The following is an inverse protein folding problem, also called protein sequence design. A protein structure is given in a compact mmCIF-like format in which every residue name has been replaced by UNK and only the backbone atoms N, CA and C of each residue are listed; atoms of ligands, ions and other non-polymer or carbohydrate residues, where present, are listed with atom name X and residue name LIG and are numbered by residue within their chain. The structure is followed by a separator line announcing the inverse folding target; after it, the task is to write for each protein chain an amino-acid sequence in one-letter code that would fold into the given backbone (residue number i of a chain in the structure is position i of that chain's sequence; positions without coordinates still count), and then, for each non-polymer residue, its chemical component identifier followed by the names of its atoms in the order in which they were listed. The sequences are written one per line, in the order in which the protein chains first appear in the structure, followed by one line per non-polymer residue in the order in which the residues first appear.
data_IF_135359004576
#
_entry.id   IF_135359004576
#
_cell.length_a   1.000
_cell.length_b   1.000
_cell.length_c   1.000
_cell.angle_alpha   90.00
_cell.angle_beta   90.00
_cell.angle_gamma   90.00
#
_symmetry.space_group_name_H-M   'P 1'
#
loop_
_entity.id
_entity.type
_entity.pdbx_description
1 polymer ?
#
# COMPACT_ATOMS: atom_id res chain seq x y z
N UNK A 1 -3.52 25.24 68.33
CA UNK A 1 -4.15 25.95 67.80
C UNK A 1 -4.29 26.34 66.20
N UNK A 2 -4.37 26.09 65.35
CA UNK A 2 -3.80 25.94 64.05
C UNK A 2 -2.80 25.93 63.46
N UNK A 3 -2.02 24.79 62.66
CA UNK A 3 -2.73 23.60 61.77
C UNK A 3 -3.16 24.09 60.45
N UNK A 4 -2.41 25.06 59.56
CA UNK A 4 -2.49 25.50 58.49
C UNK A 4 -1.39 25.74 57.89
N UNK A 5 -0.24 24.76 58.00
CA UNK A 5 0.98 25.36 56.80
C UNK A 5 1.64 23.88 56.41
N UNK A 6 0.76 23.35 55.86
CA UNK A 6 0.90 22.41 54.49
C UNK A 6 -0.18 22.32 53.41
N UNK A 7 0.61 22.67 52.66
CA UNK A 7 -0.32 22.47 51.56
C UNK A 7 0.82 23.54 50.23
N UNK A 8 1.31 22.82 48.90
CA UNK A 8 2.07 23.68 47.78
C UNK A 8 3.19 23.75 47.88
N UNK A 9 3.78 22.12 47.60
CA UNK A 9 5.16 22.26 46.48
C UNK A 9 5.28 20.71 46.26
N UNK A 10 4.19 20.14 46.06
CA UNK A 10 4.72 18.66 45.13
C UNK A 10 4.25 18.82 43.72
N UNK A 11 5.21 19.19 42.88
CA UNK A 11 5.79 19.53 42.06
C UNK A 11 5.33 17.82 41.28
N UNK A 12 4.46 17.70 40.57
CA UNK A 12 4.19 16.37 39.76
C UNK A 12 5.21 16.35 38.65
N UNK A 13 5.70 15.70 38.70
CA UNK A 13 6.70 15.41 37.59
C UNK A 13 5.65 14.41 36.83
N UNK A 14 5.08 15.62 35.79
CA UNK A 14 4.41 15.19 34.93
C UNK A 14 4.72 14.08 33.65
N UNK A 15 4.06 12.72 34.13
CA UNK A 15 4.82 11.61 33.23
C UNK A 15 4.67 12.08 31.82
N UNK A 16 5.77 12.59 31.25
CA UNK A 16 5.98 12.37 29.47
C UNK A 16 6.11 11.36 29.20
N UNK A 17 5.00 10.94 28.82
CA UNK A 17 5.35 9.07 28.32
C UNK A 17 5.71 9.75 26.76
N UNK A 18 6.99 8.98 26.41
CA UNK A 18 7.40 8.82 24.66
C UNK A 18 5.98 8.51 24.10
N UNK A 19 5.47 9.58 23.54
CA UNK A 19 4.76 8.88 22.25
C UNK A 19 5.22 7.73 21.34
N UNK A 20 5.47 6.56 21.96
CA UNK A 20 5.79 5.61 21.12
C UNK A 20 5.43 6.15 19.01
N UNK A 21 6.25 6.41 18.55
CA UNK A 21 5.81 6.55 16.81
C UNK A 21 6.08 5.08 16.63
N UNK A 22 4.89 4.59 15.97
CA UNK A 22 5.21 3.52 15.84
C UNK A 22 6.07 3.25 14.43
N UNK A 23 6.62 2.47 14.41
CA UNK A 23 7.91 2.10 13.06
C UNK A 23 7.01 1.61 12.03
N UNK A 24 7.39 2.01 10.94
CA UNK A 24 6.39 2.01 9.82
C UNK A 24 6.68 0.56 9.51
N UNK A 25 5.70 -0.49 9.65
CA UNK A 25 5.84 -1.94 9.09
C UNK A 25 6.74 -2.28 7.85
N UNK A 26 7.67 -2.62 7.63
CA UNK A 26 8.56 -3.16 6.55
C UNK A 26 7.71 -4.13 5.70
N UNK A 27 7.55 -3.58 4.38
CA UNK A 27 6.80 -4.73 3.57
C UNK A 27 7.92 -4.83 2.38
N UNK A 28 7.98 -6.11 1.45
CA UNK A 28 8.66 -6.11 0.16
C UNK A 28 7.66 -5.72 -0.90
N UNK A 29 7.70 -5.09 -2.09
CA UNK A 29 7.32 -4.51 -3.22
C UNK A 29 7.93 -5.43 -4.28
N UNK A 30 7.50 -5.84 -5.08
CA UNK A 30 7.91 -6.69 -6.63
C UNK A 30 7.21 -5.77 -7.34
N UNK A 31 8.19 -4.68 -8.38
CA UNK A 31 7.68 -3.66 -9.10
C UNK A 31 8.15 -4.36 -10.42
N UNK A 32 7.31 -4.70 -11.52
CA UNK A 32 7.78 -4.76 -12.66
C UNK A 32 8.00 -3.38 -13.57
N UNK A 33 9.04 -3.01 -14.18
CA UNK A 33 9.45 -1.98 -14.64
C UNK A 33 10.58 -2.39 -16.63
N UNK A 34 10.28 -2.57 -17.74
CA UNK A 34 10.72 -3.50 -18.42
C UNK A 34 12.36 -2.60 -18.64
N UNK A 35 12.36 -1.21 -17.94
CA UNK A 35 13.63 -0.98 -17.62
C UNK A 35 14.50 -1.08 -16.52
N UNK A 36 13.72 -1.40 -15.26
CA UNK A 36 13.92 -2.24 -14.28
C UNK A 36 14.11 -0.56 -13.67
N UNK A 37 15.36 -0.62 -12.59
CA UNK A 37 15.54 0.56 -11.90
C UNK A 37 15.18 2.08 -12.55
N UNK A 38 15.67 1.99 -13.87
CA UNK A 38 15.74 3.15 -14.73
C UNK A 38 14.71 3.75 -15.11
N UNK A 39 13.82 3.02 -14.91
CA UNK A 39 12.33 2.99 -15.52
C UNK A 39 11.98 3.83 -15.06
N UNK A 40 10.66 4.22 -16.00
CA UNK A 40 9.57 5.40 -15.24
C UNK A 40 8.72 4.70 -13.92
N UNK A 41 8.16 4.09 -14.44
CA UNK A 41 7.69 2.84 -13.42
C UNK A 41 8.01 2.85 -11.96
N UNK A 42 9.27 2.22 -12.07
CA UNK A 42 9.80 1.83 -10.76
C UNK A 42 10.11 3.56 -9.84
N UNK A 43 10.70 4.78 -11.20
CA UNK A 43 10.66 5.98 -10.28
C UNK A 43 9.59 6.42 -9.51
N UNK A 44 8.50 6.36 -10.22
CA UNK A 44 7.26 6.64 -9.90
C UNK A 44 7.06 6.34 -8.32
N UNK A 45 7.24 4.69 -8.53
CA UNK A 45 6.83 3.93 -6.94
C UNK A 45 8.23 4.45 -6.07
N UNK A 46 9.11 5.26 -6.18
CA UNK A 46 9.45 5.99 -5.07
C UNK A 46 8.47 6.89 -4.42
N UNK A 47 7.58 8.00 -5.03
CA UNK A 47 7.12 8.58 -4.31
C UNK A 47 6.17 7.97 -3.98
N UNK A 48 5.74 7.09 -4.61
CA UNK A 48 4.60 6.31 -3.95
C UNK A 48 4.84 5.48 -2.52
N UNK A 49 6.62 5.36 -2.56
CA UNK A 49 7.04 4.70 -0.78
C UNK A 49 6.72 5.65 -0.15
N UNK A 50 6.95 6.80 -0.36
CA UNK A 50 6.55 8.27 0.75
C UNK A 50 5.50 8.45 1.03
N UNK A 51 4.38 8.24 0.39
CA UNK A 51 2.87 8.41 0.26
C UNK A 51 2.54 7.19 1.63
N UNK A 52 3.02 5.94 1.06
CA UNK A 52 3.00 4.63 2.28
C UNK A 52 3.05 4.79 3.23
N UNK A 53 4.00 5.89 3.52
CA UNK A 53 4.69 6.08 5.29
C UNK A 53 3.77 6.88 5.79
N UNK A 54 2.85 7.48 5.13
CA UNK A 54 1.76 8.05 5.66
C UNK A 54 0.55 6.90 6.40
N UNK A 55 0.92 5.99 5.74
CA UNK A 55 -0.41 4.67 5.97
C UNK A 55 0.73 3.30 6.98
N UNK A 56 1.80 3.93 7.79
CA UNK A 56 2.90 3.10 8.39
C UNK A 56 3.19 2.18 7.68
N UNK A 57 3.80 2.36 6.41
CA UNK A 57 4.27 1.04 5.41
C UNK A 57 5.46 1.74 5.05
N UNK A 58 6.63 0.83 5.11
CA UNK A 58 7.62 1.22 4.55
C UNK A 58 7.86 0.19 3.39
N UNK A 59 7.76 0.27 2.38
CA UNK A 59 8.18 -0.87 1.23
C UNK A 59 9.72 -0.68 0.88
N UNK A 60 10.09 -2.10 0.41
CA UNK A 60 11.07 -2.43 0.37
C UNK A 60 10.93 -2.94 -1.09
N UNK A 61 11.50 -1.68 -2.20
CA UNK A 61 11.36 -2.26 -3.40
C UNK A 61 12.12 -3.43 -3.87
N UNK A 62 11.87 -3.98 -5.18
CA UNK A 62 12.48 -5.34 -5.71
C UNK A 62 11.68 -4.43 -6.91
N UNK A 63 13.27 -4.70 -7.85
CA UNK A 63 13.10 -3.87 -8.79
C UNK A 63 13.02 -5.63 -10.07
N UNK A 64 11.59 -5.62 -10.95
CA UNK A 64 12.67 -6.60 -12.25
C UNK A 64 12.41 -6.09 -13.26
N UNK A 65 13.06 -6.65 -13.99
CA UNK A 65 12.42 -6.14 -15.50
C UNK A 65 11.80 -7.72 -16.57
N UNK A 66 11.80 -8.73 -16.36
CA UNK A 66 10.83 -9.71 -15.93
C UNK A 66 9.56 -10.26 -15.51
N UNK A 67 8.49 -9.40 -15.96
CA UNK A 67 7.60 -9.68 -15.16
C UNK A 67 6.67 -11.15 -14.71
N UNK A 68 6.62 -12.06 -15.28
CA UNK A 68 6.82 -13.44 -15.33
C UNK A 68 7.42 -13.45 -13.77
N UNK A 69 8.65 -13.47 -13.17
CA UNK A 69 9.49 -13.39 -12.36
C UNK A 69 8.83 -12.54 -11.02
N UNK A 70 8.58 -11.65 -11.20
CA UNK A 70 7.95 -10.36 -10.73
C UNK A 70 6.62 -11.04 -10.13
N UNK A 71 5.95 -11.97 -10.75
CA UNK A 71 4.92 -12.42 -10.49
C UNK A 71 4.74 -13.67 -9.66
N UNK A 72 5.48 -14.07 -10.20
CA UNK A 72 6.17 -16.00 -9.37
C UNK A 72 6.79 -15.81 -8.11
N UNK A 73 7.91 -14.57 -7.51
CA UNK A 73 8.03 -14.45 -6.97
C UNK A 73 6.96 -14.00 -5.86
N UNK A 74 6.40 -13.16 -6.18
CA UNK A 74 5.18 -12.07 -5.33
C UNK A 74 4.23 -13.81 -4.90
N UNK A 75 3.33 -14.49 -5.94
CA UNK A 75 3.00 -16.02 -5.58
C UNK A 75 3.60 -16.84 -4.49
N UNK A 76 5.14 -17.01 -4.49
CA UNK A 76 6.07 -17.57 -3.57
C UNK A 76 6.18 -16.83 -2.18
N UNK A 77 5.47 -15.81 -1.86
CA UNK A 77 5.39 -14.89 -0.58
C UNK A 77 7.25 -14.57 -0.16
N UNK A 78 7.97 -13.79 -1.31
CA UNK A 78 8.90 -13.54 -1.25
C UNK A 78 8.55 -11.95 -1.86
N UNK A 79 7.43 -11.43 -1.93
CA UNK A 79 7.28 -10.00 -2.19
C UNK A 79 5.41 -10.19 -1.06
N UNK A 80 5.33 -8.99 -0.24
CA UNK A 80 4.29 -8.86 0.27
C UNK A 80 3.29 -8.01 -0.70
N UNK A 81 3.62 -7.32 -1.94
CA UNK A 81 2.67 -6.57 -2.41
C UNK A 81 3.20 -6.54 -4.30
N UNK A 82 2.60 -6.55 -5.41
CA UNK A 82 3.07 -6.44 -6.44
C UNK A 82 2.94 -5.18 -7.24
N UNK A 83 3.38 -5.03 -8.33
CA UNK A 83 3.40 -4.06 -9.06
C UNK A 83 3.36 -4.79 -10.88
N UNK A 84 2.61 -5.17 -11.34
CA UNK A 84 2.79 -6.08 -12.67
C UNK A 84 1.33 -5.61 -13.21
N UNK A 85 1.44 -5.58 -14.77
CA UNK A 85 0.31 -5.71 -16.10
C UNK A 85 -0.89 -6.42 -15.23
N UNK A 86 -2.42 -5.74 -15.42
CA UNK A 86 -3.17 -6.30 -14.79
C UNK A 86 -3.78 -7.82 -16.06
N UNK A 87 -3.22 -8.03 -16.82
CA UNK A 87 -2.53 -9.23 -18.02
C UNK A 87 -2.21 -10.32 -16.78
N UNK A 88 -1.49 -10.33 -15.67
CA UNK A 88 -0.74 -10.56 -14.91
C UNK A 88 -1.66 -10.87 -13.49
N UNK A 89 -2.09 -9.58 -13.20
CA UNK A 89 -2.86 -9.96 -12.34
C UNK A 89 -4.44 -10.70 -11.96
N UNK A 90 -4.55 -11.53 -13.63
CA UNK A 90 -5.97 -12.16 -13.56
C UNK A 90 -5.87 -13.17 -12.47
N UNK A 91 -4.87 -14.18 -12.47
CA UNK A 91 -4.92 -14.96 -11.58
C UNK A 91 -4.95 -14.82 -10.09
N UNK A 92 -4.73 -13.72 -9.67
CA UNK A 92 -4.81 -13.04 -8.68
C UNK A 92 -5.81 -12.39 -8.11
N UNK A 93 -6.20 -11.52 -9.19
CA UNK A 93 -8.06 -10.78 -9.14
C UNK A 93 -8.26 -10.87 -10.56
N UNK A 94 -9.19 -11.31 -10.37
CA UNK A 94 -9.95 -12.00 -12.04
C UNK A 94 -10.80 -11.01 -12.16
N UNK A 95 -11.44 -9.51 -11.47
CA UNK A 95 -12.33 -8.73 -11.43
C UNK A 95 -11.44 -7.54 -12.14
N UNK A 96 -10.30 -7.50 -11.29
CA UNK A 96 -8.85 -6.63 -11.87
C UNK A 96 -8.52 -6.95 -13.54
N UNK A 97 -8.02 -7.83 -13.84
CA UNK A 97 -8.05 -8.52 -14.77
C UNK A 97 -9.10 -8.41 -15.82
N UNK A 98 -10.49 -8.26 -15.78
CA UNK A 98 -11.42 -7.64 -16.75
C UNK A 98 -11.43 -6.27 -17.54
N UNK A 99 -10.63 -5.09 -15.93
CA UNK A 99 -10.25 -3.72 -16.05
C UNK A 99 -9.51 -3.59 -17.90
N UNK A 100 -8.52 -4.09 -17.97
CA UNK A 100 -7.57 -4.40 -18.93
C UNK A 100 -8.17 -4.93 -20.35
N UNK A 101 -9.50 -5.37 -20.52
CA UNK A 101 -9.58 -6.38 -21.73
C UNK A 101 -10.25 -5.24 -22.86
N UNK A 102 -9.65 -5.12 -24.06
CA UNK A 102 -9.79 -4.29 -25.26
C UNK A 102 -10.99 -3.92 -25.13
N UNK A 103 -11.41 -2.55 -25.09
CA UNK A 103 -12.98 -2.24 -25.06
C UNK A 103 -13.82 -1.74 -23.33
N UNK A 104 -13.33 -2.27 -23.05
CA UNK A 104 -13.57 -2.40 -21.50
C UNK A 104 -13.81 -1.14 -20.82
N UNK A 105 -13.38 -0.10 -21.36
CA UNK A 105 -13.18 1.06 -20.74
C UNK A 105 -13.41 2.09 -21.99
N UNK A 106 -14.13 2.46 -22.77
CA UNK A 106 -14.33 3.09 -24.08
C UNK A 106 -14.42 4.85 -24.29
N UNK A 107 -14.51 5.36 -22.34
CA UNK A 107 -15.01 6.59 -22.32
C UNK A 107 -14.69 7.18 -21.04
N UNK A 108 -14.07 7.94 -20.77
CA UNK A 108 -13.89 8.79 -19.54
C UNK A 108 -15.18 8.49 -18.29
N UNK A 109 -16.13 8.86 -18.79
CA UNK A 109 -17.58 8.73 -18.18
C UNK A 109 -17.61 7.01 -17.12
N UNK A 110 -17.06 6.13 -18.69
CA UNK A 110 -17.14 4.74 -17.61
C UNK A 110 -15.93 4.65 -16.87
N UNK A 111 -15.01 5.46 -17.23
CA UNK A 111 -14.20 4.74 -16.42
C UNK A 111 -14.21 5.79 -15.08
N UNK A 112 -14.88 7.54 -14.74
CA UNK A 112 -15.41 7.89 -13.71
C UNK A 112 -16.16 6.62 -13.08
N UNK A 113 -16.83 6.16 -13.85
CA UNK A 113 -18.17 5.25 -13.05
C UNK A 113 -17.26 3.89 -12.30
N UNK A 114 -16.59 3.29 -12.91
CA UNK A 114 -15.60 2.22 -12.37
C UNK A 114 -15.18 3.05 -10.89
N UNK A 115 -14.36 4.39 -11.04
CA UNK A 115 -13.67 5.08 -10.02
C UNK A 115 -14.59 4.89 -8.67
N UNK A 116 -15.79 5.68 -9.13
CA UNK A 116 -17.17 6.12 -8.46
C UNK A 116 -17.43 4.26 -7.46
N UNK A 117 -17.28 3.56 -8.45
CA UNK A 117 -17.82 1.51 -7.54
C UNK A 117 -16.68 1.51 -7.19
N UNK A 118 -15.42 1.50 -7.22
CA UNK A 118 -14.17 0.99 -6.89
C UNK A 118 -13.94 1.96 -5.41
N UNK A 119 -14.52 3.09 -5.08
CA UNK A 119 -14.01 3.92 -4.02
C UNK A 119 -15.30 3.27 -2.95
N UNK A 120 -15.97 2.92 -3.02
CA UNK A 120 -17.02 1.79 -2.09
C UNK A 120 -16.64 0.91 -1.63
N UNK A 121 -16.46 0.84 -0.24
CA UNK A 121 -16.52 -0.26 0.91
C UNK A 121 -16.85 -1.46 0.02
N UNK A 122 -18.29 -1.19 -0.55
CA UNK A 122 -18.89 -2.47 -0.71
C UNK A 122 -18.07 -3.35 -1.88
N UNK A 123 -17.37 -2.80 -2.61
CA UNK A 123 -16.41 -3.10 -4.02
C UNK A 123 -15.70 -4.07 -3.43
N UNK A 124 -15.02 -3.60 -2.26
CA UNK A 124 -13.94 -4.35 -1.78
C UNK A 124 -13.65 -6.11 -1.96
N UNK A 125 -14.73 -6.59 -1.75
CA UNK A 125 -14.94 -7.81 -2.14
C UNK A 125 -14.45 -8.49 -3.20
N UNK A 126 -14.74 -7.91 -4.22
CA UNK A 126 -14.72 -7.81 -5.79
C UNK A 126 -13.26 -7.88 -6.31
N UNK A 127 -12.27 -7.21 -5.08
CA UNK A 127 -10.61 -7.39 -5.32
C UNK A 127 -10.01 -8.27 -4.89
N UNK A 128 -10.75 -9.02 -3.48
CA UNK A 128 -9.97 -9.91 -2.32
C UNK A 128 -10.49 -11.51 -3.40
N UNK A 129 -10.74 -11.86 -4.28
CA UNK A 129 -10.76 -13.23 -4.53
C UNK A 129 -9.79 -13.52 -6.06
N UNK A 130 -8.87 -14.60 -5.12
CA UNK A 130 -7.81 -15.27 -6.81
C UNK A 130 -6.50 -16.51 -5.67
N UNK A 131 -6.08 -16.77 -6.55
CA UNK A 131 -5.05 -17.58 -6.09
C UNK A 131 -3.96 -16.60 -5.28
N UNK A 132 -3.61 -16.52 -4.58
CA UNK A 132 -2.28 -16.31 -3.11
C UNK A 132 -1.04 -16.76 -3.69
#
# INVERSE_FOLDING_TARGET
MKLHLALICALSVAAISPAYADEPIPKKLCIFDPAGVNGSIFTMMKDYQLEALKWGIKFEMKPYTDEKTAADDFKAGQCDAALITGTRVRPFIPFGGTLEAMGALPDYGLVQGLLKFLSKPTSAKALESGDR
#
